data_IF_954432129007
#
_entry.id   IF_954432129007
#
_cell.length_a   1.000
_cell.length_b   1.000
_cell.length_c   1.000
_cell.angle_alpha   90.00
_cell.angle_beta   90.00
_cell.angle_gamma   90.00
#
_symmetry.space_group_name_H-M   'P 1'
#
loop_
_entity.id
_entity.type
_entity.pdbx_description
1 polymer ?
#
# COMPACT_ATOMS: atom_id res chain seq x y z
N UNK A 1 8.10 2.38 -2.39
CA UNK A 1 7.60 2.49 -3.32
C UNK A 1 6.45 2.85 -3.67
N UNK A 2 5.00 3.45 -2.37
CA UNK A 2 3.75 4.10 -3.07
C UNK A 2 4.11 5.61 -3.21
N UNK A 3 4.94 6.19 -2.39
CA UNK A 3 4.89 7.54 -2.63
C UNK A 3 5.48 7.93 -4.11
N UNK A 4 6.54 7.36 -4.29
CA UNK A 4 6.86 7.65 -5.65
C UNK A 4 6.06 7.44 -7.19
N UNK A 5 5.51 6.39 -6.96
CA UNK A 5 4.09 5.84 -7.72
C UNK A 5 3.51 6.70 -7.94
N UNK A 6 2.65 7.38 -6.88
CA UNK A 6 1.28 8.03 -6.48
C UNK A 6 2.33 9.80 -7.28
N UNK A 7 3.66 10.02 -7.27
CA UNK A 7 3.89 11.44 -8.10
C UNK A 7 4.05 11.08 -9.36
N UNK A 8 4.50 9.46 -9.97
CA UNK A 8 4.16 9.42 -10.77
C UNK A 8 3.02 9.32 -11.80
N UNK A 9 2.22 8.97 -11.66
CA UNK A 9 0.21 8.86 -11.65
C UNK A 9 -0.06 10.35 -11.68
N UNK A 10 0.65 11.51 -10.94
CA UNK A 10 0.28 12.67 -10.83
C UNK A 10 1.05 13.65 -12.05
N UNK A 11 2.35 13.34 -12.07
CA UNK A 11 3.03 13.53 -13.73
C UNK A 11 2.40 13.37 -14.51
N UNK A 12 1.75 12.30 -14.61
CA UNK A 12 1.32 11.74 -15.91
C UNK A 12 0.47 12.44 -16.46
N UNK A 13 -1.11 12.63 -15.45
CA UNK A 13 -2.03 13.63 -15.51
C UNK A 13 -1.59 14.70 -15.57
N UNK A 14 -0.62 15.33 -15.70
CA UNK A 14 -0.32 16.48 -15.60
C UNK A 14 0.69 16.78 -17.01
N UNK A 15 0.66 15.45 -17.11
CA UNK A 15 1.51 15.46 -18.94
C UNK A 15 0.47 14.97 -20.16
N UNK A 16 -0.75 14.29 -19.36
CA UNK A 16 -1.47 14.14 -20.77
C UNK A 16 -2.33 15.67 -20.75
N UNK A 17 -3.07 15.97 -19.59
CA UNK A 17 -3.64 17.35 -19.65
C UNK A 17 -2.96 18.37 -20.32
N UNK A 18 -1.47 18.12 -20.30
CA UNK A 18 -0.86 19.27 -21.39
C UNK A 18 -0.54 19.30 -23.18
N UNK A 19 -1.14 17.62 -23.33
CA UNK A 19 -0.88 16.92 -24.47
C UNK A 19 0.95 16.49 -24.64
N UNK A 20 1.79 16.23 -23.48
CA UNK A 20 2.78 15.98 -23.87
C UNK A 20 2.71 14.38 -23.81
N UNK A 21 1.81 13.87 -22.49
CA UNK A 21 1.67 11.90 -23.28
C UNK A 21 0.70 11.50 -23.68
N UNK A 22 -0.09 10.34 -24.01
CA UNK A 22 -1.24 9.68 -24.14
C UNK A 22 -1.87 9.59 -23.24
N UNK A 23 -3.26 9.15 -23.68
CA UNK A 23 -3.94 8.66 -22.17
C UNK A 23 -3.36 7.29 -21.44
N UNK A 24 -2.55 6.24 -22.10
CA UNK A 24 -2.21 5.20 -22.06
C UNK A 24 -1.01 4.79 -20.96
N UNK A 25 -0.22 6.11 -21.00
CA UNK A 25 0.93 6.58 -19.98
C UNK A 25 0.17 6.73 -18.90
N UNK A 26 -0.84 7.10 -18.46
CA UNK A 26 -1.76 7.98 -17.36
C UNK A 26 -2.70 6.63 -16.61
N UNK A 27 -2.90 5.04 -17.22
CA UNK A 27 -3.68 4.38 -17.12
C UNK A 27 -2.39 3.58 -16.56
N UNK A 28 -1.32 3.18 -17.33
CA UNK A 28 -0.20 2.78 -16.85
C UNK A 28 0.70 2.92 -15.67
N UNK A 29 0.99 4.50 -15.60
CA UNK A 29 0.76 5.14 -14.32
C UNK A 29 0.25 4.83 -13.13
N UNK A 30 -1.02 4.75 -13.19
CA UNK A 30 -2.08 4.20 -12.18
C UNK A 30 -2.53 2.57 -12.06
N UNK A 31 -2.04 2.24 -13.06
CA UNK A 31 -1.60 0.40 -12.73
C UNK A 31 -0.66 0.39 -11.91
N UNK A 32 0.92 0.66 -11.83
CA UNK A 32 1.29 0.68 -11.31
C UNK A 32 1.53 1.25 -9.86
N UNK A 33 0.53 2.37 -9.52
CA UNK A 33 0.25 3.34 -8.27
C UNK A 33 -0.85 1.56 -7.45
N UNK A 34 -1.27 1.28 -8.65
CA UNK A 34 -2.45 0.61 -7.64
C UNK A 34 -1.58 -0.75 -7.35
N UNK A 35 -0.62 -1.32 -8.12
CA UNK A 35 0.25 -2.62 -7.59
C UNK A 35 0.68 -2.40 -6.61
N UNK A 36 1.58 -1.13 -6.59
CA UNK A 36 2.85 -0.75 -5.06
C UNK A 36 1.52 -0.51 -3.86
N UNK A 37 0.42 0.41 -4.01
CA UNK A 37 -0.33 -0.39 -2.97
C UNK A 37 -1.04 -1.33 -2.37
N UNK A 38 -1.20 -2.38 -3.57
CA UNK A 38 -1.45 -3.72 -3.14
C UNK A 38 -0.59 -4.24 -2.75
N UNK A 39 0.80 -4.24 -2.86
CA UNK A 39 2.38 -5.02 -2.00
C UNK A 39 1.97 -4.64 -0.78
N UNK A 40 1.94 -3.01 -1.11
CA UNK A 40 2.48 -3.01 0.45
C UNK A 40 1.23 -3.10 1.66
N UNK A 41 0.30 -3.02 1.01
CA UNK A 41 -1.03 -3.53 1.94
C UNK A 41 -1.10 -5.36 2.37
N UNK A 42 -0.24 -6.22 1.32
CA UNK A 42 -0.64 -7.33 1.48
C UNK A 42 1.11 -7.92 2.74
N UNK A 43 2.17 -7.06 2.19
CA UNK A 43 3.56 -6.95 2.83
C UNK A 43 2.98 -6.66 4.50
N UNK A 44 1.78 -5.65 4.57
CA UNK A 44 1.45 -5.59 5.88
C UNK A 44 0.45 -6.81 6.87
N UNK A 45 -0.28 -7.78 6.13
CA UNK A 45 -0.74 -8.55 6.41
C UNK A 45 0.07 -9.74 6.77
N UNK A 46 0.88 -9.81 6.01
CA UNK A 46 1.84 -11.28 6.13
C UNK A 46 2.94 -10.52 7.62
N UNK A 47 3.07 -9.40 7.90
CA UNK A 47 3.86 -9.16 9.33
C UNK A 47 2.50 -9.31 10.16
N UNK A 48 0.92 -8.83 9.79
CA UNK A 48 0.40 -8.90 10.71
C UNK A 48 0.13 -10.78 11.37
N UNK A 49 0.13 -11.74 10.12
CA UNK A 49 0.11 -13.07 10.41
C UNK A 49 1.22 -13.76 11.27
N UNK A 50 2.48 -12.85 10.60
CA UNK A 50 3.66 -13.63 11.36
C UNK A 50 3.64 -12.83 12.83
N UNK A 51 3.37 -11.94 13.26
CA UNK A 51 3.65 -11.67 14.77
C UNK A 51 1.91 -12.54 15.34
N UNK A 52 1.11 -13.01 15.06
CA UNK A 52 -0.30 -13.53 15.55
C UNK A 52 0.56 -14.94 15.56
N UNK A 53 1.37 -15.90 14.06
CA UNK A 53 1.88 -16.88 14.36
C UNK A 53 2.70 -16.88 15.87
N UNK A 54 4.04 -15.93 16.15
CA UNK A 54 4.48 -15.93 16.68
C UNK A 54 4.15 -16.12 18.49
N UNK A 55 3.19 -14.69 18.31
CA UNK A 55 1.85 -14.66 20.00
C UNK A 55 1.61 -16.40 20.28
N UNK A 56 1.46 -16.90 18.82
CA UNK A 56 0.67 -18.45 19.66
C UNK A 56 1.81 -19.54 19.77
N UNK A 57 3.07 -19.32 18.97
CA UNK A 57 4.42 -19.83 19.50
C UNK A 57 4.83 -20.07 20.56
N UNK A 58 4.52 -18.66 21.14
CA UNK A 58 5.65 -18.15 22.15
C UNK A 58 4.12 -18.34 24.00
N UNK A 59 3.07 -18.53 23.47
CA UNK A 59 2.16 -19.10 24.59
C UNK A 59 1.40 -17.55 25.38
N UNK A 60 1.67 -16.53 25.00
CA UNK A 60 1.43 -15.30 25.69
C UNK A 60 0.56 -14.46 24.25
N UNK A 61 -0.59 -14.12 24.92
CA UNK A 61 -1.67 -13.41 23.80
C UNK A 61 -1.14 -11.77 24.65
N UNK A 62 -1.31 -11.05 24.11
CA UNK A 62 -0.99 -9.60 24.09
C UNK A 62 -1.33 -9.14 23.15
N UNK A 63 -2.35 -9.16 23.04
CA UNK A 63 -3.76 -7.97 22.14
C UNK A 63 -4.96 -8.24 23.30
N UNK A 64 -4.75 -7.38 24.22
CA UNK A 64 -5.74 -6.96 25.35
C UNK A 64 -5.19 -5.89 26.05
N UNK A 65 -4.73 -4.73 25.19
CA UNK A 65 -4.58 -3.61 25.92
C UNK A 65 -5.16 -2.36 24.64
N UNK A 66 -5.91 -2.76 24.03
CA UNK A 66 -6.25 -1.44 23.01
C UNK A 66 -7.99 -1.21 22.91
N UNK A 67 -8.81 -1.67 24.20
CA UNK A 67 -10.63 -1.89 23.89
C UNK A 67 -10.65 -1.36 25.19
N UNK A 68 -9.90 -1.10 26.19
CA UNK A 68 -10.22 -0.15 27.34
C UNK A 68 -10.40 1.65 26.45
N UNK A 69 -11.04 2.05 26.42
CA UNK A 69 -11.84 2.87 26.22
C UNK A 69 -12.34 3.04 27.63
N UNK A 70 -11.36 3.81 28.59
CA UNK A 70 -11.95 5.29 29.58
C UNK A 70 -12.51 6.59 28.58
#
# INVERSE_FOLDING_TARGET
>A
MVPQAEQTYQAGVVGYTNGKVDFMAVLDSLNALRNAKLDYYKARVDYEKAAAKLEKAVGKPHFVSGITLQ
#
